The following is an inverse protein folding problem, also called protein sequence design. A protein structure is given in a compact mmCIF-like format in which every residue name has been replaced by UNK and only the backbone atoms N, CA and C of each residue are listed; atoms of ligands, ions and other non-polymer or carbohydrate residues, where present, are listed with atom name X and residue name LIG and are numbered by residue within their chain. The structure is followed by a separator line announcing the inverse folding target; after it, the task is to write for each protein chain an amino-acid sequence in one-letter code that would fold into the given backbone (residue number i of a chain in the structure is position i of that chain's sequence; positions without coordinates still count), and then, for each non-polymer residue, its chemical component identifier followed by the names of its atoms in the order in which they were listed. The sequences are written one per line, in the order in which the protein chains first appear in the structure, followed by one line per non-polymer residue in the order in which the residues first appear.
data_IF_569810225584
#
_entry.id   IF_569810225584
#
_cell.length_a   1.000
_cell.length_b   1.000
_cell.length_c   1.000
_cell.angle_alpha   90.00
_cell.angle_beta   90.00
_cell.angle_gamma   90.00
#
_symmetry.space_group_name_H-M   'P 1'
#
loop_
_entity.id
_entity.type
_entity.pdbx_description
1 polymer ?
#
# COMPACT_ATOMS: atom_id res chain seq x y z
N UNK A 1 -24.57 3.83 9.07
CA UNK A 1 -24.08 5.05 10.17
C UNK A 1 -22.34 4.77 9.03
N UNK A 2 -22.47 5.66 8.58
CA UNK A 2 -21.43 6.28 7.70
C UNK A 2 -19.72 6.09 8.86
N UNK A 3 -19.08 5.41 8.82
CA UNK A 3 -17.78 5.00 9.54
C UNK A 3 -16.86 6.34 9.30
N UNK A 4 -16.91 7.35 9.67
CA UNK A 4 -16.15 8.64 9.71
C UNK A 4 -14.67 8.32 9.52
N UNK A 5 -13.81 7.55 9.01
CA UNK A 5 -12.27 7.47 8.91
C UNK A 5 -11.25 8.61 8.53
N UNK A 6 -12.01 9.78 8.47
CA UNK A 6 -11.28 11.30 8.38
C UNK A 6 -11.09 11.86 9.80
N UNK A 7 -9.55 11.93 10.42
CA UNK A 7 -9.34 13.28 10.89
C UNK A 7 -8.99 14.11 10.26
N UNK A 8 -9.89 15.15 10.23
CA UNK A 8 -9.23 16.37 9.99
C UNK A 8 -7.77 16.82 10.52
N UNK A 9 -6.98 17.19 10.11
CA UNK A 9 -5.83 17.69 11.05
C UNK A 9 -4.30 18.07 10.54
N UNK A 10 -3.92 19.01 9.84
CA UNK A 10 -2.64 19.43 9.69
C UNK A 10 -2.38 18.27 8.36
N UNK A 11 -2.31 19.12 7.16
CA UNK A 11 -0.97 19.27 6.44
C UNK A 11 -1.60 19.27 5.08
N UNK A 12 -1.21 20.61 4.17
CA UNK A 12 -1.52 20.95 2.19
C UNK A 12 -2.03 20.02 2.12
N UNK A 13 -3.29 20.71 1.03
CA UNK A 13 -4.07 20.16 0.06
C UNK A 13 -3.60 19.61 -1.42
N UNK A 14 -2.53 19.60 -1.29
CA UNK A 14 -2.05 18.32 -2.51
C UNK A 14 -2.10 17.20 -1.98
N UNK A 15 -2.44 16.44 -1.24
CA UNK A 15 -2.20 15.06 -0.71
C UNK A 15 -3.27 14.48 -1.73
N UNK A 16 -4.23 14.43 -2.06
CA UNK A 16 -5.48 13.93 -2.92
C UNK A 16 -5.01 13.47 -4.72
N UNK A 17 -4.17 14.31 -4.74
CA UNK A 17 -3.84 14.14 -6.50
C UNK A 17 -2.90 12.57 -6.38
N UNK A 18 -2.59 11.72 -6.17
CA UNK A 18 -1.47 10.79 -5.77
C UNK A 18 -1.88 9.09 -5.73
N UNK A 19 -2.74 8.95 -5.22
CA UNK A 19 -3.64 8.12 -5.65
C UNK A 19 -4.98 8.22 -6.79
N UNK A 20 -4.75 7.65 -7.61
CA UNK A 20 -5.80 7.49 -8.22
C UNK A 20 -6.94 7.26 -7.54
N UNK A 21 -8.04 8.49 -7.57
CA UNK A 21 -8.96 8.63 -6.34
C UNK A 21 -9.90 7.38 -6.65
N UNK A 22 -10.26 7.24 -7.72
CA UNK A 22 -11.20 5.65 -7.68
C UNK A 22 -10.17 4.30 -6.74
N UNK A 23 -9.00 4.30 -7.08
CA UNK A 23 -8.07 3.58 -6.46
C UNK A 23 -8.08 3.37 -4.95
N UNK A 24 -7.65 5.24 -4.45
CA UNK A 24 -8.21 4.99 -2.95
C UNK A 24 -9.27 4.80 -2.35
N UNK A 25 -10.22 5.14 -2.90
CA UNK A 25 -11.45 4.80 -2.30
C UNK A 25 -11.92 3.28 -2.72
N UNK A 26 -11.47 2.14 -3.23
CA UNK A 26 -11.48 1.29 -3.34
C UNK A 26 -10.73 0.13 -2.07
N UNK A 27 -9.37 1.22 -1.92
CA UNK A 27 -8.86 0.18 -0.80
C UNK A 27 -9.26 0.55 0.48
N UNK A 28 -9.90 2.06 0.92
CA UNK A 28 -10.75 2.50 1.82
C UNK A 28 -11.69 1.31 1.98
N UNK A 29 -12.45 1.97 1.49
CA UNK A 29 -13.77 0.32 1.02
C UNK A 29 -13.37 -0.61 1.85
N UNK A 30 -12.29 -1.42 0.75
CA UNK A 30 -11.84 -2.55 1.08
C UNK A 30 -11.16 -3.10 2.90
N UNK A 31 -10.39 -1.95 3.06
CA UNK A 31 -10.39 -2.10 4.82
C UNK A 31 -11.61 -1.75 5.54
N UNK A 32 -12.07 -0.85 4.71
CA UNK A 32 -13.52 -1.07 5.89
C UNK A 32 -14.29 -2.21 6.48
N UNK A 33 -14.31 -2.93 5.06
CA UNK A 33 -15.15 -4.11 5.09
C UNK A 33 -14.24 -5.42 6.11
N UNK A 34 -12.77 -5.36 6.14
CA UNK A 34 -12.28 -6.01 6.27
C UNK A 34 -12.42 -5.79 8.06
N UNK A 35 -12.17 -5.27 8.83
CA UNK A 35 -12.05 -4.27 9.69
C UNK A 35 -13.53 -4.42 10.39
N UNK A 36 -14.58 -3.51 9.46
CA UNK A 36 -16.15 -4.21 10.39
C UNK A 36 -16.27 -5.56 10.34
N UNK A 37 -16.15 -6.53 9.82
CA UNK A 37 -16.03 -8.01 9.93
C UNK A 37 -15.26 -8.69 10.96
N UNK A 38 -13.99 -8.43 11.04
CA UNK A 38 -12.64 -9.16 11.64
C UNK A 38 -12.77 -8.61 12.55
N UNK A 39 -13.02 -7.46 13.35
CA UNK A 39 -12.65 -6.36 14.40
C UNK A 39 -10.93 -6.57 14.85
N UNK A 40 -10.91 -5.67 15.47
CA UNK A 40 -9.23 -5.22 15.99
C UNK A 40 -8.78 -6.51 16.84
N UNK A 41 -7.67 -6.66 16.79
CA UNK A 41 -6.61 -7.77 17.93
C UNK A 41 -6.37 -8.77 16.92
N UNK A 42 -6.57 -9.28 16.00
CA UNK A 42 -5.88 -10.31 14.96
C UNK A 42 -4.58 -10.06 14.54
N UNK A 43 -4.08 -10.86 14.03
CA UNK A 43 -2.85 -11.18 13.83
C UNK A 43 -2.23 -10.23 12.05
N UNK A 44 -1.28 -10.07 12.14
CA UNK A 44 -0.96 -8.93 10.91
C UNK A 44 -1.44 -9.83 9.33
N UNK A 45 -1.46 -11.41 9.18
CA UNK A 45 -1.37 -11.88 8.47
C UNK A 45 -2.58 -12.48 8.12
N UNK A 46 -3.68 -12.04 8.79
CA UNK A 46 -5.05 -12.72 8.92
C UNK A 46 -5.77 -11.71 8.57
N UNK A 47 -5.45 -10.33 8.27
CA UNK A 47 -5.93 -9.12 7.57
C UNK A 47 -5.57 -9.16 6.33
N UNK A 48 -4.01 -9.25 6.21
CA UNK A 48 -3.66 -9.49 5.00
C UNK A 48 -4.42 -10.66 3.97
N UNK A 49 -4.74 -11.49 4.84
CA UNK A 49 -5.39 -12.77 3.25
C UNK A 49 -6.90 -11.83 3.93
N UNK A 50 -7.58 -11.60 4.57
CA UNK A 50 -8.85 -10.88 4.47
C UNK A 50 -9.04 -9.83 3.13
N UNK A 51 -7.71 -8.65 3.40
CA UNK A 51 -7.88 -7.69 2.56
C UNK A 51 -7.61 -8.18 1.23
N UNK A 52 -6.90 -8.74 1.20
CA UNK A 52 -6.36 -9.60 -0.43
C UNK A 52 -7.95 -10.28 -0.90
N UNK A 53 -8.44 -10.85 -0.20
CA UNK A 53 -9.95 -11.95 -0.69
C UNK A 53 -10.63 -10.34 -0.91
N UNK A 54 -11.14 -9.27 0.19
CA UNK A 54 -11.71 -8.22 -0.59
C UNK A 54 -11.34 -7.56 -1.66
N UNK A 55 -10.03 -7.79 -2.12
CA UNK A 55 -9.80 -6.60 -3.44
C UNK A 55 -9.57 -7.65 -4.58
N UNK A 56 -9.65 -8.34 -4.45
CA UNK A 56 -10.08 -10.11 -5.81
C UNK A 56 -11.31 -9.84 -5.72
N UNK A 57 -12.32 -9.57 -4.73
CA UNK A 57 -13.67 -9.52 -5.16
C UNK A 57 -14.47 -8.46 -5.53
N UNK A 58 -13.60 -7.47 -5.75
CA UNK A 58 -13.37 -6.23 -6.53
C UNK A 58 -13.05 -5.95 -8.01
N UNK A 59 -12.43 -7.46 -8.65
CA UNK A 59 -12.15 -7.21 -9.72
C UNK A 59 -10.34 -7.39 -9.92
N UNK A 60 -9.78 -6.56 -8.60
CA UNK A 60 -8.24 -6.42 -8.76
C UNK A 60 -7.36 -7.74 -8.30
N UNK A 61 -6.65 -7.84 -9.22
CA UNK A 61 -4.99 -8.53 -9.69
C UNK A 61 -4.62 -8.63 -8.10
N UNK A 62 -4.58 -9.67 -7.08
CA UNK A 62 -3.73 -9.13 -5.53
C UNK A 62 -2.86 -10.46 -5.78
N UNK A 63 -1.34 -9.77 -5.57
CA UNK A 63 -0.15 -10.70 -5.62
C UNK A 63 0.24 -10.76 -3.91
N UNK A 64 0.44 -11.81 -3.15
CA UNK A 64 0.96 -11.76 -2.29
C UNK A 64 2.26 -12.86 -2.34
N UNK A 65 3.38 -12.67 -1.41
CA UNK A 65 4.52 -13.60 -1.80
C UNK A 65 5.90 -12.41 -2.89
N UNK A 66 4.79 -11.48 -3.36
CA UNK A 66 6.20 -10.77 -4.08
C UNK A 66 7.61 -10.57 -4.15
N UNK A 67 8.62 -10.87 -4.33
CA UNK A 67 9.80 -11.27 -4.22
C UNK A 67 10.43 -10.26 -4.93
N UNK A 68 10.97 -9.12 -4.07
CA UNK A 68 11.91 -7.78 -4.67
C UNK A 68 13.33 -7.96 -4.61
N UNK A 69 14.13 -8.87 -5.56
CA UNK A 69 15.61 -8.88 -5.51
C UNK A 69 16.51 -7.61 -5.28
N UNK A 70 17.08 -6.85 -4.31
CA UNK A 70 18.13 -6.21 -4.20
C UNK A 70 19.68 -6.43 -4.40
N UNK A 71 20.09 -5.73 -5.80
CA UNK A 71 21.15 -5.81 -6.26
C UNK A 71 22.34 -4.68 -5.66
N UNK A 72 23.24 -4.93 -5.39
CA UNK A 72 24.45 -4.48 -4.80
C UNK A 72 26.10 -4.27 -5.83
N UNK A 73 25.79 -3.54 -6.55
CA UNK A 73 27.40 -3.69 -7.34
C UNK A 73 27.24 -5.16 -8.30
N UNK A 74 25.85 -5.61 -8.74
CA UNK A 74 25.71 -6.26 -9.54
C UNK A 74 25.72 -7.64 -8.90
N UNK A 75 25.33 -7.85 -7.59
CA UNK A 75 25.58 -9.21 -7.22
C UNK A 75 24.24 -8.76 -5.80
N UNK A 76 23.41 -9.75 -5.77
CA UNK A 76 22.14 -9.76 -5.17
C UNK A 76 22.55 -9.89 -3.61
N UNK A 77 22.29 -8.88 -2.93
CA UNK A 77 22.41 -8.82 -1.39
C UNK A 77 21.54 -9.32 -0.80
N UNK A 78 20.03 -9.64 -1.20
CA UNK A 78 18.90 -10.01 -0.42
C UNK A 78 17.69 -9.98 -1.35
N UNK A 79 16.77 -10.09 -0.83
CA UNK A 79 15.63 -9.32 -1.42
C UNK A 79 14.17 -8.98 0.03
N UNK A 80 13.40 -8.13 -0.70
CA UNK A 80 12.29 -7.55 0.20
C UNK A 80 10.89 -8.47 -0.48
N UNK A 81 9.68 -8.66 0.57
CA UNK A 81 8.61 -8.63 0.48
C UNK A 81 7.65 -8.00 0.97
N UNK A 82 6.40 -7.16 -0.15
CA UNK A 82 5.49 -6.38 0.37
C UNK A 82 4.92 -7.18 0.82
N UNK A 83 3.44 -7.02 1.48
CA UNK A 83 2.45 -7.84 2.26
C UNK A 83 1.43 -7.75 0.89
N UNK A 84 1.42 -7.29 -0.17
CA UNK A 84 0.76 -7.47 -1.29
C UNK A 84 0.88 -5.98 -2.23
N UNK A 85 0.57 -6.89 -3.84
CA UNK A 85 1.15 -5.84 -5.11
C UNK A 85 -0.23 -6.04 -5.70
N UNK A 86 -0.74 -4.65 -5.83
CA UNK A 86 -2.69 -4.60 -6.15
C UNK A 86 -1.91 -4.06 -7.69
N UNK A 87 -2.90 -5.17 -8.66
CA UNK A 87 -2.75 -4.39 -10.29
C UNK A 87 -1.51 -4.30 -10.89
N UNK A 88 -0.05 -4.72 -10.29
CA UNK A 88 1.30 -4.53 -10.41
C UNK A 88 1.86 -3.70 -10.02
N UNK A 89 0.88 -2.16 -9.41
CA UNK A 89 0.87 -1.25 -9.44
C UNK A 89 1.44 -0.68 -8.12
N UNK A 90 0.84 -1.30 -7.26
CA UNK A 90 -0.11 -0.79 -5.85
C UNK A 90 0.93 -1.22 -5.07
N UNK A 91 1.56 -1.06 -4.00
CA UNK A 91 2.30 -1.86 -2.92
C UNK A 91 1.67 -1.78 -1.70
N UNK A 92 0.78 -2.31 -0.78
CA UNK A 92 0.21 -2.03 0.25
C UNK A 92 1.12 -2.99 1.63
N UNK A 93 1.63 -2.17 2.88
CA UNK A 93 2.27 -2.80 3.53
C UNK A 93 0.72 -2.71 4.91
N UNK A 94 0.73 -4.18 5.46
CA UNK A 94 0.11 -4.47 6.58
C UNK A 94 0.33 -3.81 8.12
N UNK A 95 0.06 -3.71 8.67
CA UNK A 95 0.30 -3.52 10.29
C UNK A 95 -1.20 -4.08 11.17
N UNK A 96 -1.25 -4.33 12.38
CA UNK A 96 -2.02 -4.57 13.39
C UNK A 96 -1.23 -3.53 14.81
N UNK A 97 -0.98 -2.70 14.58
CA UNK A 97 -0.28 -1.83 15.64
C UNK A 97 -1.02 -0.70 16.10
N UNK A 98 -0.21 -0.10 17.32
CA UNK A 98 -1.43 1.20 17.92
C UNK A 98 -1.34 2.22 17.25
N UNK A 99 0.03 2.51 16.41
CA UNK A 99 -0.19 3.54 15.18
C UNK A 99 1.10 2.95 14.44
N UNK A 100 0.65 3.97 13.09
CA UNK A 100 1.91 4.03 11.70
C UNK A 100 2.75 4.61 12.39
N UNK A 101 4.31 4.03 12.18
CA UNK A 101 5.14 4.54 12.23
C UNK A 101 6.58 4.92 11.29
N UNK A 102 7.10 5.89 11.61
CA UNK A 102 8.14 6.42 10.25
C UNK A 102 8.85 5.21 9.10
N UNK A 103 9.29 4.04 10.26
CA UNK A 103 9.70 2.59 9.75
C UNK A 103 8.68 1.88 8.72
N UNK A 104 7.55 2.14 8.89
CA UNK A 104 6.68 1.42 8.10
C UNK A 104 6.67 1.86 6.85
N UNK A 105 6.73 3.46 6.73
CA UNK A 105 6.86 4.69 5.78
C UNK A 105 7.80 4.63 4.56
N UNK A 106 8.76 4.25 5.92
CA UNK A 106 10.17 4.37 5.58
C UNK A 106 10.53 2.43 4.29
N UNK A 107 9.82 1.99 4.55
CA UNK A 107 9.97 0.40 4.19
C UNK A 107 8.91 0.15 3.04
N UNK A 108 7.95 0.90 2.85
CA UNK A 108 6.80 1.13 1.95
C UNK A 108 7.47 1.57 0.69
N UNK A 109 8.29 2.78 0.90
CA UNK A 109 8.98 3.55 0.13
C UNK A 109 10.35 3.22 -0.23
N UNK A 110 11.26 1.80 0.48
CA UNK A 110 11.91 0.63 0.11
C UNK A 110 11.52 -0.24 -1.07
N UNK A 111 10.22 -0.45 -0.74
CA UNK A 111 9.43 -1.74 -1.76
C UNK A 111 9.54 -0.91 -3.30
N UNK A 112 8.33 0.58 -3.06
CA UNK A 112 8.42 1.23 -4.13
C UNK A 112 9.60 1.46 -4.91
N UNK A 113 10.33 1.60 -4.22
CA UNK A 113 12.30 2.16 -5.28
C UNK A 113 12.74 0.81 -5.90
N UNK A 114 12.70 -0.61 -5.37
CA UNK A 114 12.74 -1.61 -6.10
C UNK A 114 11.33 -2.28 -6.54
N UNK A 115 10.65 -1.92 -6.87
CA UNK A 115 9.44 -3.17 -7.63
C UNK A 115 10.09 -2.57 -8.86
N UNK A 116 10.02 -3.50 -9.98
CA UNK A 116 10.48 -3.85 -11.20
C UNK A 116 8.88 -3.13 -11.80
N UNK A 117 9.29 -1.58 -12.51
CA UNK A 117 8.33 -0.98 -13.73
C UNK A 117 7.36 -2.56 -14.26
N UNK A 118 5.77 -1.95 -14.62
CA UNK A 118 4.93 -2.79 -15.02
C UNK A 118 5.22 -3.24 -16.41
N UNK A 119 4.85 -4.31 -16.70
CA UNK A 119 5.41 -4.43 -18.54
C UNK A 119 4.76 -3.85 -19.12
N UNK A 120 5.69 -3.83 -20.72
CA UNK A 120 5.18 -2.59 -21.67
C UNK A 120 3.68 -3.11 -21.99
N UNK A 121 2.76 -2.12 -21.85
CA UNK A 121 0.88 -1.89 -22.47
C UNK A 121 0.77 -1.90 -21.26
N UNK A 122 0.90 -1.84 -19.77
CA UNK A 122 -0.24 -1.94 -18.33
C UNK A 122 0.52 -0.41 -17.67
N UNK A 123 1.31 0.27 -18.46
CA UNK A 123 2.08 1.33 -18.40
C UNK A 123 0.74 2.48 -17.77
N UNK A 124 0.13 2.47 -16.99
CA UNK A 124 -1.40 3.17 -16.42
C UNK A 124 -0.93 5.11 -16.03
N UNK A 125 0.32 5.13 -15.61
CA UNK A 125 0.86 6.56 -14.93
C UNK A 125 2.29 6.57 -14.57
N UNK A 126 3.33 6.88 -16.11
CA UNK A 126 4.34 7.09 -15.71
C UNK A 126 4.95 7.71 -14.23
N UNK A 127 4.43 8.03 -13.87
CA UNK A 127 5.11 9.30 -12.84
C UNK A 127 5.21 8.96 -11.68
N UNK A 128 4.27 8.63 -10.90
CA UNK A 128 4.40 8.01 -9.34
C UNK A 128 4.75 6.12 -9.24
N UNK A 129 5.34 6.03 -8.53
CA UNK A 129 5.37 4.76 -7.49
C UNK A 129 4.19 4.76 -6.70
N UNK A 130 3.32 4.06 -6.49
CA UNK A 130 2.38 4.02 -5.55
C UNK A 130 2.04 2.97 -4.32
N UNK A 131 2.02 3.69 -2.90
CA UNK A 131 2.06 2.65 -2.15
C UNK A 131 0.81 3.30 -1.11
N UNK A 132 0.92 2.06 0.16
CA UNK A 132 -0.16 2.84 1.12
C UNK A 132 -0.07 1.92 2.09
N UNK A 133 0.47 2.52 3.50
CA UNK A 133 0.28 1.69 4.66
C UNK A 133 -0.90 1.67 5.25
N UNK A 134 -1.11 0.29 5.47
CA UNK A 134 -2.41 -0.06 6.33
C UNK A 134 -2.52 -0.92 7.77
N UNK A 135 -2.95 0.22 8.55
CA UNK A 135 -3.23 0.04 9.83
C UNK A 135 -4.02 -0.88 10.53
N UNK A 136 -4.53 -1.94 11.01
CA UNK A 136 -5.52 -2.48 11.61
C UNK A 136 -5.42 -2.35 13.06
N UNK A 137 -5.40 -1.02 13.42
CA UNK A 137 -5.09 -0.86 14.78
C UNK A 137 -6.30 -1.27 15.57
N UNK A 138 -6.11 -0.69 16.94
CA UNK A 138 -7.17 -0.73 18.14
C UNK A 138 -8.77 -0.35 17.92
N UNK A 139 -8.92 0.86 17.54
CA UNK A 139 -9.86 1.44 17.68
C UNK A 139 -10.67 2.09 15.96
N UNK A 140 -9.31 1.97 15.17
CA UNK A 140 -9.78 2.34 13.80
C UNK A 140 -9.05 1.48 12.93
N UNK A 141 -9.43 1.14 11.33
CA UNK A 141 -7.79 0.93 10.71
C UNK A 141 -7.76 2.00 9.67
N UNK A 142 -6.55 2.58 9.17
CA UNK A 142 -5.89 3.58 8.90
C UNK A 142 -5.09 3.18 7.70
N UNK A 143 -5.67 3.77 6.60
CA UNK A 143 -4.59 3.93 5.15
C UNK A 143 -4.29 5.61 5.34
N UNK A 144 -2.61 4.81 5.30
CA UNK A 144 -1.82 6.01 4.59
C UNK A 144 -0.99 5.99 3.37
N UNK A 145 -1.40 6.55 2.25
CA UNK A 145 -0.75 6.66 1.23
C UNK A 145 0.65 7.48 1.21
N UNK A 146 1.59 6.30 0.39
CA UNK A 146 3.39 6.38 0.38
C UNK A 146 3.62 6.93 -0.86
N UNK A 147 4.20 7.36 -1.19
CA UNK A 147 4.93 7.88 -2.53
C UNK A 147 6.28 8.09 -2.65
N UNK A 148 6.68 7.91 -4.12
CA UNK A 148 7.97 8.17 -4.18
C UNK A 148 8.34 8.96 -5.07
N UNK A 149 8.66 10.14 -4.73
CA UNK A 149 8.70 11.03 -6.02
C UNK A 149 9.80 10.79 -7.17
N UNK A 150 9.54 10.77 -8.28
CA UNK A 150 9.99 10.45 -9.35
C UNK A 150 11.19 11.84 -9.88
N UNK A 151 12.48 10.62 -9.55
CA UNK A 151 13.88 12.04 -9.92
C UNK A 151 13.60 11.35 -11.45
N UNK A 152 13.23 12.69 -12.00
CA UNK A 152 13.67 13.15 -13.51
C UNK A 152 15.01 13.11 -13.21
N UNK A 153 15.74 11.91 -13.64
CA UNK A 153 17.36 12.22 -14.32
C UNK A 153 17.48 13.40 -15.48
N UNK A 154 17.81 14.46 -14.45
CA UNK A 154 18.16 15.67 -15.86
C UNK A 154 19.67 15.45 -16.20
N UNK A 155 19.45 14.97 -17.83
CA UNK A 155 20.72 14.49 -18.13
C UNK A 155 21.57 15.39 -18.05
#
# INVERSE_FOLDING_TARGET
MVCNLYKPGTFGVDLIFTMDMHMGLVIREAVADVYSELGPGLGESLYQNALAIALRKRGHLVETEVVIPIPYRGVYVGFMRPDLVVDKELVLELKATTKIADTHVTQTRAYLRWLPPPPPGHERLKTVMRGAVINFGRDIAEVLPVEVPVVTQVD
#
